data_IF_929730524697
#
_entry.id   IF_929730524697
#
_cell.length_a   1.000
_cell.length_b   1.000
_cell.length_c   1.000
_cell.angle_alpha   90.00
_cell.angle_beta   90.00
_cell.angle_gamma   90.00
#
_symmetry.space_group_name_H-M   'P 1'
#
loop_
_entity.id
_entity.type
_entity.pdbx_description
1 polymer ?
#
# COMPACT_ATOMS: atom_id res chain seq x y z
N UNK A 1 21.46 8.85 45.08
CA UNK A 1 21.27 7.08 45.20
C UNK A 1 20.73 7.14 43.79
N UNK A 2 21.35 5.93 42.69
CA UNK A 2 21.28 4.90 41.85
C UNK A 2 20.05 4.26 42.32
N UNK A 3 19.35 4.40 40.97
CA UNK A 3 17.99 3.19 41.03
C UNK A 3 18.77 1.95 39.58
N UNK A 4 18.51 1.17 40.14
CA UNK A 4 18.86 0.27 38.93
C UNK A 4 17.73 -0.29 38.38
N UNK A 5 17.23 -0.56 36.75
CA UNK A 5 16.42 -0.71 35.97
C UNK A 5 16.47 -1.98 35.60
N UNK A 6 15.48 -3.41 35.33
CA UNK A 6 16.04 -4.67 34.81
C UNK A 6 16.09 -4.37 33.36
N UNK A 7 17.21 -4.79 33.12
CA UNK A 7 17.40 -4.96 31.57
C UNK A 7 17.95 -6.27 30.95
N UNK A 8 17.57 -7.23 31.38
CA UNK A 8 17.67 -8.17 30.90
C UNK A 8 16.38 -9.32 31.15
N UNK A 9 17.00 -10.47 29.64
CA UNK A 9 15.35 -10.95 29.42
C UNK A 9 14.72 -11.68 30.34
N UNK A 10 15.05 -12.44 31.44
CA UNK A 10 14.60 -13.51 31.90
C UNK A 10 13.12 -13.18 32.34
N UNK A 11 12.26 -12.20 32.46
CA UNK A 11 11.05 -11.95 32.67
C UNK A 11 10.41 -11.02 32.24
N UNK A 12 8.73 -11.45 32.51
CA UNK A 12 7.82 -11.29 31.25
C UNK A 12 7.94 -9.65 31.25
N UNK A 13 7.76 -9.11 29.79
CA UNK A 13 7.98 -7.26 29.03
C UNK A 13 6.77 -6.51 30.00
N UNK A 14 5.76 -7.33 30.80
CA UNK A 14 4.84 -6.38 31.19
C UNK A 14 5.11 -6.09 33.07
N UNK A 15 5.50 -7.31 33.26
CA UNK A 15 6.00 -6.77 35.03
C UNK A 15 7.66 -6.36 35.02
N UNK A 16 8.20 -6.17 33.62
CA UNK A 16 9.64 -5.27 33.53
C UNK A 16 9.04 -3.87 33.50
N UNK A 17 8.15 -3.80 32.45
CA UNK A 17 7.38 -2.48 32.59
C UNK A 17 6.93 -1.80 34.10
N UNK A 18 6.19 -2.36 34.38
CA UNK A 18 5.73 -2.14 36.04
C UNK A 18 6.62 -2.09 37.03
N UNK A 19 7.88 -2.56 37.11
CA UNK A 19 8.50 -2.21 37.86
C UNK A 19 9.51 -1.39 37.73
N UNK A 20 10.25 -1.59 36.17
CA UNK A 20 10.62 0.22 35.91
C UNK A 20 9.98 1.49 36.13
N UNK A 21 8.87 1.38 35.76
CA UNK A 21 7.91 2.61 35.85
C UNK A 21 7.33 2.75 37.55
N UNK A 22 7.30 1.58 38.38
CA UNK A 22 7.77 2.40 39.67
C UNK A 22 9.32 2.56 40.02
N UNK A 23 9.63 1.78 39.67
CA UNK A 23 11.56 2.46 39.84
C UNK A 23 11.59 4.35 39.56
N UNK A 24 10.77 4.52 38.52
CA UNK A 24 10.79 5.62 37.87
C UNK A 24 9.85 7.01 39.09
N UNK A 25 8.69 6.26 39.51
CA UNK A 25 8.42 6.74 40.29
C UNK A 25 8.75 7.46 41.42
N UNK A 26 9.62 6.03 42.14
CA UNK A 26 10.40 6.18 43.68
C UNK A 26 11.38 6.88 42.96
N UNK A 27 12.36 7.35 42.17
CA UNK A 27 13.59 8.19 41.94
C UNK A 27 12.94 9.52 42.00
N UNK A 28 11.67 9.79 41.22
CA UNK A 28 10.97 11.50 41.43
C UNK A 28 10.87 11.45 42.39
N UNK A 29 10.25 10.98 43.80
CA UNK A 29 9.66 11.34 45.01
C UNK A 29 10.91 11.35 45.85
N UNK A 30 12.29 10.64 45.80
CA UNK A 30 13.24 10.80 46.26
C UNK A 30 13.93 12.18 46.01
N UNK A 31 13.95 12.50 44.76
CA UNK A 31 14.29 13.44 44.47
C UNK A 31 13.44 14.41 44.39
N UNK A 32 12.37 15.18 44.81
CA UNK A 32 11.44 15.56 45.59
C UNK A 32 11.90 16.23 46.90
N UNK A 33 12.05 14.69 47.64
CA UNK A 33 12.22 14.90 48.84
C UNK A 33 13.16 15.54 49.30
N UNK A 34 14.48 15.96 48.80
CA UNK A 34 15.75 15.66 48.93
C UNK A 34 15.87 17.04 48.47
N UNK A 35 15.41 17.94 47.70
CA UNK A 35 15.03 19.25 47.34
C UNK A 35 14.27 20.05 48.29
N UNK A 36 13.24 19.31 48.90
CA UNK A 36 12.69 19.78 49.80
C UNK A 36 13.55 19.88 51.21
N UNK A 37 13.98 19.01 51.84
CA UNK A 37 15.21 19.18 52.71
C UNK A 37 16.48 20.10 52.63
N UNK A 38 16.75 20.11 51.28
CA UNK A 38 17.62 21.47 50.93
C UNK A 38 16.94 22.55 51.09
N UNK A 39 16.15 22.83 50.88
CA UNK A 39 14.99 23.65 51.14
C UNK A 39 15.06 24.34 52.55
N UNK A 40 14.47 23.30 53.05
CA UNK A 40 14.09 23.16 54.91
C UNK A 40 15.60 23.74 55.51
N UNK A 41 16.77 23.39 54.98
CA UNK A 41 18.21 23.65 55.40
C UNK A 41 18.75 24.96 55.51
N UNK A 42 18.72 25.23 53.44
CA UNK A 42 18.93 26.94 53.77
C UNK A 42 17.84 27.72 54.71
N UNK A 43 16.64 27.51 54.91
CA UNK A 43 15.43 28.41 55.57
C UNK A 43 16.03 28.33 56.61
N UNK A 44 16.84 27.48 57.32
CA UNK A 44 16.80 27.22 58.84
C UNK A 44 17.74 27.85 58.93
N UNK A 45 18.75 27.75 58.22
CA UNK A 45 20.50 28.21 58.25
C UNK A 45 20.21 29.84 58.28
N UNK A 46 19.09 30.52 57.54
CA UNK A 46 19.16 32.25 57.28
C UNK A 46 18.46 32.34 58.45
N UNK A 47 16.94 31.19 59.28
CA UNK A 47 16.37 31.73 59.98
C UNK A 47 17.51 32.15 61.62
N UNK A 48 18.63 30.91 61.70
CA UNK A 48 19.96 31.17 62.13
C UNK A 48 20.45 32.34 62.46
N UNK A 49 21.42 32.74 61.19
CA UNK A 49 22.03 33.56 60.94
C UNK A 49 21.43 35.03 61.12
N UNK A 50 20.16 35.48 61.33
CA UNK A 50 19.50 36.44 61.37
C UNK A 50 19.19 36.98 62.89
N UNK A 51 18.36 35.79 63.38
CA UNK A 51 17.99 35.89 64.57
C UNK A 51 17.93 37.22 65.65
N UNK A 52 18.58 37.93 65.17
CA UNK A 52 18.76 38.98 66.15
C UNK A 52 17.93 40.53 65.29
N UNK A 53 17.18 40.64 65.15
CA UNK A 53 16.54 42.01 64.67
C UNK A 53 15.14 42.03 63.64
N UNK A 54 14.17 43.08 64.01
CA UNK A 54 12.95 43.02 63.42
C UNK A 54 12.81 42.65 61.82
N UNK A 55 11.84 42.16 61.50
CA UNK A 55 11.28 42.64 60.20
C UNK A 55 12.41 41.93 58.68
N UNK A 56 13.09 41.82 58.73
CA UNK A 56 14.79 41.80 57.92
C UNK A 56 14.34 40.22 57.65
N UNK A 57 13.78 39.24 58.37
CA UNK A 57 13.88 37.84 57.96
C UNK A 57 13.20 36.99 57.14
N UNK A 58 11.55 37.98 57.03
CA UNK A 58 11.06 37.54 56.12
C UNK A 58 11.28 37.90 54.54
N UNK A 59 12.40 39.25 54.57
CA UNK A 59 12.79 39.39 53.15
C UNK A 59 13.84 38.66 52.52
N UNK A 60 14.77 38.35 53.69
CA UNK A 60 15.87 37.18 53.69
C UNK A 60 15.47 35.88 53.45
N UNK A 61 14.51 35.20 53.87
CA UNK A 61 13.78 33.93 53.72
C UNK A 61 13.84 33.93 52.37
N UNK A 62 12.36 34.91 51.65
CA UNK A 62 12.39 35.31 50.07
C UNK A 62 13.30 35.23 49.26
N UNK A 63 14.23 35.04 49.43
CA UNK A 63 15.49 34.68 48.50
C UNK A 63 15.76 33.25 48.30
N UNK A 64 15.28 32.40 49.42
CA UNK A 64 15.66 31.38 49.21
C UNK A 64 14.36 30.50 48.09
N UNK A 65 15.07 30.33 46.73
CA UNK A 65 13.51 29.19 46.42
C UNK A 65 13.49 27.86 47.19
N UNK A 66 12.36 27.46 46.15
CA UNK A 66 11.73 26.16 46.65
C UNK A 66 13.00 24.84 46.56
N UNK A 67 13.99 24.83 45.66
CA UNK A 67 14.56 24.25 45.10
C UNK A 67 16.10 24.43 46.24
N UNK A 68 15.79 25.15 47.10
CA UNK A 68 17.05 25.70 48.27
C UNK A 68 18.25 26.72 47.63
N UNK A 69 18.34 27.00 46.63
CA UNK A 69 19.18 27.72 45.84
C UNK A 69 19.06 29.84 46.79
N UNK A 70 19.81 29.98 46.90
CA UNK A 70 20.32 31.68 47.75
C UNK A 70 20.45 32.32 46.72
N UNK A 71 18.98 33.86 46.86
CA UNK A 71 19.83 34.89 46.13
C UNK A 71 20.54 35.73 46.63
N UNK A 72 20.85 36.89 46.50
CA UNK A 72 21.22 38.20 46.28
C UNK A 72 20.22 38.98 46.78
N UNK A 73 19.22 39.13 45.91
CA UNK A 73 18.36 39.67 45.93
C UNK A 73 16.74 39.08 45.75
N UNK A 74 15.76 39.94 46.22
CA UNK A 74 14.17 39.08 46.32
C UNK A 74 14.28 39.22 44.84
N UNK A 75 14.40 40.34 43.85
CA UNK A 75 14.36 41.21 42.49
C UNK A 75 15.21 39.62 41.72
N UNK A 76 16.32 39.24 41.71
CA UNK A 76 16.96 37.93 41.08
C UNK A 76 16.66 36.81 41.49
N UNK A 77 15.82 35.91 42.38
CA UNK A 77 15.00 35.23 42.98
C UNK A 77 13.89 35.54 41.68
N UNK A 78 12.91 36.81 41.65
CA UNK A 78 11.81 36.61 40.72
C UNK A 78 12.30 36.45 39.35
N UNK A 79 13.10 37.22 38.88
CA UNK A 79 14.17 37.18 37.67
C UNK A 79 14.36 35.66 36.70
N UNK A 80 15.03 35.13 37.77
CA UNK A 80 15.43 33.60 37.71
C UNK A 80 14.51 32.57 37.72
N UNK A 81 13.56 32.99 38.76
CA UNK A 81 12.21 32.07 38.10
C UNK A 81 11.29 32.53 37.32
N UNK A 82 11.25 33.56 36.20
CA UNK A 82 10.87 33.68 35.39
C UNK A 82 11.12 33.37 34.02
N UNK A 83 12.60 33.90 34.28
CA UNK A 83 13.42 32.85 33.01
C UNK A 83 12.95 31.52 32.88
N UNK A 84 13.34 31.02 34.32
CA UNK A 84 13.18 29.62 33.87
C UNK A 84 11.79 29.05 33.46
N UNK A 85 10.56 29.08 33.90
CA UNK A 85 9.27 29.43 33.24
C UNK A 85 9.01 29.51 32.26
N UNK A 86 10.02 30.50 31.61
CA UNK A 86 9.84 30.66 29.89
C UNK A 86 10.65 29.77 29.27
N UNK A 87 12.03 29.05 29.27
CA UNK A 87 12.64 27.90 29.26
C UNK A 87 11.53 26.84 29.51
N UNK A 88 11.07 26.51 30.41
CA UNK A 88 10.33 25.49 29.97
C UNK A 88 9.07 25.26 29.23
N UNK A 89 8.39 26.56 29.13
CA UNK A 89 7.74 27.04 28.14
C UNK A 89 7.90 26.30 26.52
N UNK A 90 8.42 26.91 26.72
CA UNK A 90 9.92 26.84 25.13
C UNK A 90 9.85 25.54 25.34
N UNK A 91 10.72 24.74 25.84
CA UNK A 91 10.79 23.60 25.63
C UNK A 91 9.53 22.35 25.72
N UNK A 92 8.33 23.04 26.01
CA UNK A 92 7.34 22.24 26.36
C UNK A 92 6.74 22.33 24.47
N UNK A 93 6.59 23.93 24.21
CA UNK A 93 6.68 24.15 22.70
C UNK A 93 6.94 23.66 21.66
N UNK A 94 8.51 22.95 21.59
CA UNK A 94 8.99 22.47 20.91
C UNK A 94 8.45 20.83 21.00
N UNK A 95 8.63 20.65 22.27
CA UNK A 95 7.68 19.19 22.14
C UNK A 95 6.26 18.66 22.29
N UNK A 96 6.07 19.86 21.76
CA UNK A 96 4.18 19.78 21.26
C UNK A 96 4.54 19.79 19.71
N UNK A 97 5.59 20.61 19.25
CA UNK A 97 5.57 20.34 18.11
C UNK A 97 6.19 19.15 17.11
N UNK A 98 6.94 18.26 18.26
CA UNK A 98 7.68 17.40 17.73
C UNK A 98 6.93 16.00 17.49
N UNK A 99 5.18 16.25 18.64
CA UNK A 99 4.62 15.27 18.76
C UNK A 99 3.40 15.77 17.24
N UNK A 100 3.25 16.53 17.17
CA UNK A 100 2.66 16.95 16.24
C UNK A 100 2.81 16.39 14.46
N UNK A 101 4.28 17.14 14.55
CA UNK A 101 5.20 16.27 13.38
C UNK A 101 5.35 14.41 13.18
N UNK A 102 5.10 14.00 14.08
CA UNK A 102 5.08 12.48 14.75
C UNK A 102 3.52 12.06 14.23
N UNK A 103 2.34 12.79 14.32
CA UNK A 103 1.52 12.54 14.47
C UNK A 103 0.78 12.45 13.13
N UNK A 104 1.17 13.51 12.12
CA UNK A 104 1.05 13.74 10.61
C UNK A 104 1.84 13.10 9.77
N UNK A 105 3.22 12.63 10.43
CA UNK A 105 3.59 11.25 10.10
C UNK A 105 3.05 10.13 9.50
N UNK A 106 2.35 9.72 11.42
CA UNK A 106 1.62 8.49 11.44
C UNK A 106 0.28 8.52 10.07
N UNK A 107 -0.34 9.91 10.53
CA UNK A 107 -1.48 9.75 9.79
C UNK A 107 -1.09 9.51 8.40
N UNK A 108 -0.42 10.12 7.37
CA UNK A 108 0.39 9.88 6.58
C UNK A 108 0.53 8.22 6.36
N UNK A 109 1.46 7.80 6.73
CA UNK A 109 1.57 6.37 6.76
C UNK A 109 0.56 5.53 6.83
N UNK A 110 -0.68 6.00 7.53
CA UNK A 110 -1.97 5.43 7.71
C UNK A 110 -2.61 5.88 6.24
N UNK A 111 -2.98 6.73 5.65
CA UNK A 111 -3.31 6.94 4.75
C UNK A 111 -2.66 6.37 3.75
N UNK A 112 -1.41 6.05 3.20
CA UNK A 112 -0.49 4.99 2.33
C UNK A 112 -0.66 3.83 2.13
N UNK A 113 -1.16 3.12 3.76
CA UNK A 113 -1.15 1.79 3.93
C UNK A 113 -3.05 1.32 3.40
N UNK A 114 -3.99 2.10 3.71
CA UNK A 114 -5.22 2.13 3.73
C UNK A 114 -5.99 2.63 3.28
N UNK A 115 -5.21 3.66 1.65
CA UNK A 115 -5.92 4.55 1.01
C UNK A 115 -6.50 5.51 1.02
N UNK A 116 -6.64 6.29 2.14
CA UNK A 116 -7.53 7.36 2.63
C UNK A 116 -8.64 7.53 2.04
N UNK A 117 -10.10 6.81 2.32
CA UNK A 117 -11.25 7.18 2.81
C UNK A 117 -12.23 7.07 1.51
N UNK A 118 -11.35 7.30 -0.09
CA UNK A 118 -11.76 7.30 -1.89
C UNK A 118 -11.25 6.97 -2.04
N UNK A 119 -11.83 6.32 -3.69
CA UNK A 119 -11.04 5.64 -4.52
C UNK A 119 -9.88 5.88 -4.62
N UNK A 120 -8.99 5.65 -5.21
CA UNK A 120 -7.43 5.67 -5.33
C UNK A 120 -7.69 5.89 -7.17
N UNK A 121 -7.53 6.86 -7.81
CA UNK A 121 -7.56 6.94 -9.07
C UNK A 121 -6.18 7.55 -9.59
N UNK A 122 -5.36 7.08 -10.73
CA UNK A 122 -3.99 7.09 -10.73
C UNK A 122 -4.41 6.67 -12.74
N UNK A 123 -3.40 8.23 -12.82
CA UNK A 123 -3.60 8.65 -14.69
C UNK A 123 -1.88 8.27 -14.87
N UNK A 124 -1.74 7.85 -15.94
CA UNK A 124 -0.54 7.15 -16.54
C UNK A 124 -0.65 7.93 -18.24
N UNK A 125 0.32 8.50 -18.78
CA UNK A 125 0.25 8.74 -20.14
C UNK A 125 1.94 9.18 -20.57
N UNK A 126 2.16 9.58 -21.48
CA UNK A 126 3.86 8.82 -21.97
C UNK A 126 4.42 10.25 -21.92
N UNK A 127 3.91 11.34 -21.95
CA UNK A 127 4.63 12.85 -21.70
C UNK A 127 4.24 13.16 -19.85
N UNK A 128 4.17 11.85 -19.26
CA UNK A 128 4.06 12.28 -17.39
C UNK A 128 5.55 12.20 -17.16
N UNK A 129 5.62 11.92 -15.15
CA UNK A 129 6.54 11.64 -15.09
C UNK A 129 6.99 10.82 -14.33
N UNK A 130 7.78 10.17 -14.49
CA UNK A 130 7.57 8.84 -12.82
C UNK A 130 8.64 9.47 -11.77
N UNK A 131 9.47 10.41 -11.85
CA UNK A 131 9.70 11.57 -10.83
C UNK A 131 9.19 12.43 -10.15
N UNK A 132 8.38 13.36 -10.67
CA UNK A 132 7.75 14.43 -10.01
C UNK A 132 6.33 14.02 -10.27
N UNK A 133 5.56 13.39 -11.09
CA UNK A 133 4.17 13.19 -10.90
C UNK A 133 3.40 12.28 -9.57
N UNK A 134 2.29 12.70 -9.66
CA UNK A 134 1.74 11.97 -8.41
C UNK A 134 0.52 11.28 -8.68
N UNK A 135 0.31 11.17 -9.90
CA UNK A 135 -0.58 10.15 -10.58
C UNK A 135 -1.92 11.01 -10.26
N UNK A 136 -2.01 12.29 -10.17
CA UNK A 136 -3.11 12.81 -10.52
C UNK A 136 -3.70 12.83 -11.67
N UNK A 137 -4.63 13.82 -12.96
CA UNK A 137 -4.73 13.65 -13.65
C UNK A 137 -3.93 15.11 -14.80
N UNK A 138 -3.79 16.20 -13.64
CA UNK A 138 -2.64 16.80 -13.86
C UNK A 138 -1.40 16.64 -14.51
N UNK A 139 -0.63 15.50 -13.18
CA UNK A 139 0.74 15.24 -13.16
C UNK A 139 0.75 13.75 -12.88
N UNK A 140 0.62 13.06 -14.25
CA UNK A 140 0.57 11.50 -14.06
C UNK A 140 1.72 10.77 -14.20
N UNK A 141 1.97 10.06 -13.87
CA UNK A 141 3.18 8.51 -14.40
C UNK A 141 3.07 8.69 -15.86
N UNK A 142 4.56 8.77 -16.05
CA UNK A 142 4.85 8.20 -17.41
C UNK A 142 4.73 6.27 -17.77
N UNK A 143 4.58 5.90 -16.62
CA UNK A 143 4.76 4.48 -16.91
C UNK A 143 4.05 3.62 -15.98
N UNK A 144 3.45 2.58 -16.26
CA UNK A 144 2.27 2.01 -15.68
C UNK A 144 2.57 0.90 -14.55
N UNK A 145 3.71 0.75 -14.69
CA UNK A 145 4.43 0.55 -13.62
C UNK A 145 5.01 1.06 -12.46
N UNK A 146 4.99 2.29 -12.49
CA UNK A 146 5.36 3.30 -11.31
C UNK A 146 3.92 3.67 -10.67
N UNK A 147 2.83 3.86 -11.41
CA UNK A 147 1.57 3.78 -10.73
C UNK A 147 1.32 2.68 -9.54
N UNK A 148 1.89 1.47 -10.04
CA UNK A 148 1.56 0.39 -9.72
C UNK A 148 2.32 0.50 -8.31
N UNK A 149 3.42 0.41 -8.51
CA UNK A 149 4.58 1.02 -7.19
C UNK A 149 3.92 1.98 -6.39
N UNK A 150 3.81 3.16 -6.88
CA UNK A 150 2.84 3.95 -5.79
C UNK A 150 1.70 3.59 -5.19
N UNK A 151 1.24 2.22 -5.24
CA UNK A 151 -0.16 1.74 -4.40
C UNK A 151 0.27 1.37 -3.10
N UNK A 152 -0.36 1.65 -2.51
CA UNK A 152 -0.48 1.15 -0.66
C UNK A 152 -0.59 -0.56 -0.99
N UNK A 153 0.23 -1.34 0.08
CA UNK A 153 0.05 -3.02 -0.23
C UNK A 153 -1.70 -3.03 0.40
N UNK A 154 -2.31 -2.50 1.88
CA UNK A 154 -3.72 -2.21 1.80
C UNK A 154 -4.66 -1.36 1.50
N UNK A 155 -5.41 -1.47 0.83
CA UNK A 155 -6.58 -0.37 0.21
C UNK A 155 -7.58 -1.11 0.81
N UNK A 156 -8.87 -0.28 1.57
CA UNK A 156 -9.89 -0.45 1.98
C UNK A 156 -11.26 0.12 0.42
N UNK A 157 -10.22 0.89 -0.42
CA UNK A 157 -10.92 1.59 -1.16
C UNK A 157 -10.53 0.94 -2.61
N UNK A 158 -11.37 0.71 -3.95
CA UNK A 158 -11.56 0.56 -5.15
C UNK A 158 -9.95 1.47 -6.10
N UNK A 159 -9.11 0.59 -6.42
CA UNK A 159 -7.88 1.20 -6.96
C UNK A 159 -8.21 0.87 -8.54
N UNK A 160 -8.14 2.20 -9.43
CA UNK A 160 -8.16 2.41 -11.08
C UNK A 160 -7.03 2.70 -11.06
N UNK A 161 -6.11 2.30 -12.49
CA UNK A 161 -4.99 3.04 -13.14
C UNK A 161 -5.76 3.19 -14.25
N UNK A 162 -6.00 4.79 -14.75
CA UNK A 162 -5.98 5.05 -16.39
C UNK A 162 -4.66 5.47 -16.74
N UNK A 163 -5.06 4.56 -18.32
CA UNK A 163 -3.92 4.39 -19.34
C UNK A 163 -4.43 5.07 -20.19
N UNK A 164 -3.83 6.08 -20.87
CA UNK A 164 -3.98 7.21 -21.94
C UNK A 164 -3.46 6.29 -23.29
N UNK A 165 -4.29 6.62 -24.64
CA UNK A 165 -3.75 5.77 -25.27
C UNK A 165 -2.68 6.11 -25.72
N UNK A 166 -1.84 5.01 -26.04
CA UNK A 166 0.00 5.01 -26.55
C UNK A 166 0.45 3.78 -26.32
N UNK A 167 1.85 3.87 -26.89
CA UNK A 167 2.63 2.73 -27.05
C UNK A 167 3.04 2.46 -25.35
N UNK A 168 2.80 1.76 -24.25
CA UNK A 168 3.77 0.70 -23.12
C UNK A 168 4.54 -0.12 -23.41
N UNK A 169 5.74 0.01 -24.01
CA UNK A 169 6.96 -1.24 -24.05
C UNK A 169 7.12 -1.99 -22.22
N UNK A 170 6.46 -2.51 -21.33
CA UNK A 170 6.74 -2.57 -20.43
C UNK A 170 6.11 -3.84 -19.82
N UNK A 171 6.48 -4.48 -19.03
CA UNK A 171 5.84 -5.99 -18.87
C UNK A 171 5.51 -5.67 -17.05
N UNK A 172 4.20 -4.99 -17.35
CA UNK A 172 3.81 -4.67 -15.37
C UNK A 172 3.66 -5.68 -14.56
N UNK A 173 3.68 -5.66 -13.53
CA UNK A 173 3.64 -6.63 -12.38
C UNK A 173 3.19 -5.96 -11.42
N UNK A 174 2.17 -6.58 -10.94
CA UNK A 174 1.21 -5.96 -9.23
C UNK A 174 1.26 -7.02 -8.60
N UNK A 175 1.96 -6.89 -7.46
CA UNK A 175 2.22 -7.91 -6.55
C UNK A 175 1.59 -7.48 -5.01
N UNK A 176 1.33 -8.46 -4.26
CA UNK A 176 0.86 -8.55 -3.03
C UNK A 176 0.05 -7.98 -2.51
N UNK A 177 -0.79 -7.18 -3.37
CA UNK A 177 -1.72 -5.76 -3.05
C UNK A 177 -3.09 -6.78 -2.77
N UNK A 178 -3.76 -6.01 -1.09
CA UNK A 178 -5.16 -6.40 -0.83
C UNK A 178 -5.94 -5.24 -1.15
N UNK A 179 -7.14 -5.12 -1.51
CA UNK A 179 -7.74 -4.25 -2.20
C UNK A 179 -9.27 -5.15 -2.10
N UNK A 180 -10.23 -4.23 -2.65
CA UNK A 180 -11.41 -4.72 -2.74
C UNK A 180 -11.62 -4.88 -4.34
N UNK A 181 -10.88 -3.55 -5.27
CA UNK A 181 -10.80 -4.21 -6.77
C UNK A 181 -9.63 -3.05 -7.06
N UNK A 182 -8.97 -3.84 -8.16
CA UNK A 182 -7.68 -3.23 -8.78
C UNK A 182 -7.61 -3.22 -10.02
N UNK A 183 -7.95 -1.97 -11.14
CA UNK A 183 -8.08 -2.05 -12.34
C UNK A 183 -6.96 -1.23 -12.91
N UNK A 184 -6.35 -1.84 -14.01
CA UNK A 184 -5.34 -1.79 -15.13
C UNK A 184 -6.24 -0.89 -16.22
N UNK A 185 -7.06 0.37 -16.79
CA UNK A 185 -7.92 0.67 -17.60
C UNK A 185 -7.90 1.33 -18.97
N UNK A 186 -7.39 1.28 -19.99
CA UNK A 186 -7.39 2.18 -20.97
C UNK A 186 -9.08 3.42 -20.88
N UNK A 187 -8.58 4.73 -20.75
CA UNK A 187 -9.18 5.37 -20.65
C UNK A 187 -10.27 5.90 -21.32
N UNK A 188 -10.13 5.33 -22.49
CA UNK A 188 -11.30 5.26 -23.91
C UNK A 188 -12.02 4.11 -23.74
N UNK A 189 -11.75 3.20 -22.58
CA UNK A 189 -12.54 2.01 -22.76
C UNK A 189 -13.68 1.41 -22.85
N UNK A 190 -15.09 2.81 -22.21
CA UNK A 190 -16.34 2.95 -22.25
C UNK A 190 -16.66 3.49 -23.74
N UNK A 191 -15.53 4.13 -24.91
CA UNK A 191 -15.80 4.45 -26.41
C UNK A 191 -15.69 3.22 -27.15
N UNK A 192 -14.74 2.10 -26.97
CA UNK A 192 -13.75 1.39 -27.81
C UNK A 192 -14.61 0.20 -27.74
N UNK A 193 -14.79 -0.43 -29.06
CA UNK A 193 -15.05 -2.34 -28.44
C UNK A 193 -13.93 -2.65 -29.20
N UNK A 194 -13.65 -3.66 -28.31
CA UNK A 194 -12.04 -4.35 -28.96
C UNK A 194 -12.39 -5.41 -29.82
N UNK A 195 -14.07 -5.94 -29.70
CA UNK A 195 -13.93 -6.57 -30.92
C UNK A 195 -14.07 -6.46 -32.29
N UNK A 196 -14.36 -5.29 -32.58
CA UNK A 196 -14.80 -4.17 -34.28
C UNK A 196 -13.42 -3.45 -34.06
N UNK A 197 -12.57 -3.39 -33.18
CA UNK A 197 -11.78 -1.80 -33.76
C UNK A 197 -10.36 -1.72 -32.65
N UNK A 198 -9.50 -1.12 -32.63
CA UNK A 198 -8.27 -0.69 -32.38
C UNK A 198 -8.74 0.16 -30.75
N UNK A 199 -7.58 -0.53 -29.86
CA UNK A 199 -8.28 0.45 -28.69
C UNK A 199 -6.92 1.38 -28.11
N UNK A 200 -5.95 1.37 -28.80
CA UNK A 200 -5.03 2.35 -28.70
C UNK A 200 -4.22 2.68 -27.49
N UNK A 201 -4.78 1.35 -27.00
CA UNK A 201 -3.63 1.41 -25.45
C UNK A 201 -2.99 0.09 -25.91
N UNK A 202 -1.42 0.46 -26.07
CA UNK A 202 -0.77 -0.96 -26.42
C UNK A 202 0.35 -0.88 -25.19
N UNK A 203 0.19 -2.73 -24.57
CA UNK A 203 0.82 -2.67 -23.64
C UNK A 203 1.70 -4.38 -23.81
N UNK A 204 2.61 -4.17 -23.55
CA UNK A 204 3.64 -5.50 -23.61
C UNK A 204 2.88 -6.64 -22.67
N UNK A 205 2.85 -6.87 -21.60
CA UNK A 205 1.93 -7.84 -20.63
C UNK A 205 1.42 -7.17 -19.41
N UNK A 206 1.11 -7.62 -18.71
CA UNK A 206 0.23 -7.56 -17.25
C UNK A 206 0.36 -8.55 -17.21
N UNK A 207 0.65 -8.36 -15.33
CA UNK A 207 1.00 -9.81 -14.69
C UNK A 207 0.37 -9.28 -12.91
N UNK A 208 -0.70 -10.25 -12.61
CA UNK A 208 -1.25 -9.84 -10.83
C UNK A 208 -0.72 -11.18 -10.70
N UNK A 209 -0.13 -10.81 -9.40
CA UNK A 209 0.55 -12.27 -8.50
C UNK A 209 0.12 -11.59 -6.87
N UNK A 210 -0.52 -12.82 -6.57
CA UNK A 210 -0.72 -13.02 -4.94
C UNK A 210 -1.09 -11.57 -4.67
N UNK A 211 -2.63 -10.95 -5.30
CA UNK A 211 -3.42 -10.43 -4.65
C UNK A 211 -4.71 -11.09 -4.27
N UNK A 212 -5.37 -10.49 -2.80
CA UNK A 212 -6.28 -10.17 -2.62
C UNK A 212 -7.25 -9.30 -2.73
N UNK A 213 -7.89 -9.40 -4.27
CA UNK A 213 -8.56 -8.42 -4.76
C UNK A 213 -9.51 -8.92 -5.98
N UNK A 214 -10.58 -8.27 -6.75
CA UNK A 214 -10.69 -7.89 -7.76
C UNK A 214 -9.76 -7.76 -9.04
N UNK A 215 -9.17 -8.82 -9.39
CA UNK A 215 -8.12 -7.77 -10.63
C UNK A 215 -8.71 -7.81 -11.56
N UNK A 216 -8.78 -6.62 -12.33
CA UNK A 216 -8.89 -6.46 -13.74
C UNK A 216 -8.35 -5.61 -14.79
N UNK A 217 -8.16 -6.19 -16.11
CA UNK A 217 -7.68 -5.71 -16.97
C UNK A 217 -8.24 -4.99 -18.42
N UNK A 218 -8.80 -3.83 -18.56
CA UNK A 218 -9.85 -3.59 -19.40
C UNK A 218 -9.33 -2.52 -20.65
N UNK A 219 -9.74 -2.86 -21.85
CA UNK A 219 -9.55 -1.77 -22.96
C UNK A 219 -7.97 -1.69 -23.49
N UNK A 220 -7.14 -3.01 -23.22
CA UNK A 220 -5.79 -2.93 -23.53
C UNK A 220 -5.39 -3.45 -24.57
N UNK A 221 -4.49 -3.31 -25.34
CA UNK A 221 -3.71 -4.20 -26.73
C UNK A 221 -2.96 -4.93 -26.64
N UNK A 222 -2.26 -6.39 -26.85
CA UNK A 222 -1.24 -6.61 -26.86
C UNK A 222 -0.25 -6.10 -28.14
N UNK A 223 0.83 -5.64 -27.49
CA UNK A 223 1.88 -5.27 -28.02
C UNK A 223 3.45 -6.16 -28.20
N UNK A 224 4.73 -6.14 -28.96
CA UNK A 224 5.88 -6.43 -28.76
C UNK A 224 5.78 -8.12 -27.60
N UNK A 225 5.12 -9.21 -27.99
CA UNK A 225 4.85 -10.55 -27.65
C UNK A 225 6.44 -10.98 -27.77
N UNK A 226 6.84 -10.74 -28.95
CA UNK A 226 8.65 -11.35 -28.89
C UNK A 226 9.25 -10.77 -27.71
N UNK A 227 9.60 -10.15 -27.14
CA UNK A 227 10.41 -9.53 -26.00
C UNK A 227 9.68 -9.87 -24.34
N UNK A 228 8.34 -10.16 -24.53
CA UNK A 228 7.66 -10.35 -23.12
C UNK A 228 8.63 -11.19 -22.19
N UNK A 229 8.44 -10.21 -21.02
CA UNK A 229 9.39 -11.42 -19.52
C UNK A 229 8.50 -12.63 -18.96
N UNK A 230 7.53 -12.44 -19.70
CA UNK A 230 6.47 -13.48 -19.41
C UNK A 230 5.95 -14.63 -20.43
N UNK A 231 5.17 -15.24 -20.40
CA UNK A 231 5.17 -16.23 -21.13
C UNK A 231 3.55 -15.86 -21.58
N UNK A 232 3.42 -14.24 -21.82
CA UNK A 232 1.67 -13.86 -21.86
C UNK A 232 1.44 -12.78 -22.09
N UNK A 233 0.66 -12.47 -22.38
CA UNK A 233 -0.14 -11.13 -22.09
C UNK A 233 -0.76 -10.17 -20.97
N UNK A 234 -2.26 -11.39 -20.17
CA UNK A 234 -2.44 -11.27 -18.93
C UNK A 234 -2.44 -12.44 -18.30
N UNK A 235 -1.88 -12.53 -17.33
CA UNK A 235 -1.97 -13.42 -15.93
C UNK A 235 -2.43 -12.89 -14.95
N UNK A 236 -2.78 -14.03 -14.30
CA UNK A 236 -3.53 -13.71 -12.88
C UNK A 236 -2.60 -14.79 -12.26
N UNK A 237 -2.05 -15.07 -10.91
CA UNK A 237 -1.48 -16.11 -10.34
C UNK A 237 -1.68 -15.74 -8.80
N UNK A 238 -2.50 -16.59 -8.26
CA UNK A 238 -2.71 -17.04 -7.04
C UNK A 238 -3.79 -15.58 -6.19
N UNK A 239 -4.61 -15.15 -7.47
CA UNK A 239 -5.48 -13.72 -6.91
C UNK A 239 -6.85 -14.41 -6.84
N UNK A 240 -7.71 -13.33 -6.05
CA UNK A 240 -9.20 -13.70 -5.33
C UNK A 240 -9.94 -13.84 -6.41
N UNK A 241 -9.85 -12.78 -7.86
CA UNK A 241 -10.73 -13.10 -9.18
C UNK A 241 -9.50 -12.30 -10.19
N UNK A 242 -9.72 -13.17 -10.96
CA UNK A 242 -9.11 -12.17 -12.63
C UNK A 242 -10.26 -11.49 -13.52
N UNK A 243 -10.19 -10.65 -13.85
CA UNK A 243 -10.92 -10.00 -14.89
C UNK A 243 -10.72 -9.92 -16.29
N UNK A 244 -10.71 -10.45 -17.53
CA UNK A 244 -10.01 -9.28 -18.96
C UNK A 244 -11.23 -9.16 -19.31
N UNK A 245 -11.76 -7.95 -19.85
CA UNK A 245 -12.51 -7.67 -20.67
C UNK A 245 -12.38 -6.11 -21.63
N UNK A 246 -12.70 -6.10 -22.86
CA UNK A 246 -12.62 -5.22 -24.14
C UNK A 246 -11.12 -5.12 -24.19
N UNK A 247 -10.30 -6.32 -24.45
CA UNK A 247 -9.15 -6.36 -24.61
C UNK A 247 -8.82 -6.82 -26.42
N UNK A 248 -7.79 -6.67 -27.02
CA UNK A 248 -7.31 -6.90 -28.03
C UNK A 248 -6.28 -7.65 -28.29
N UNK A 249 -6.18 -8.71 -28.53
CA UNK A 249 -4.70 -9.71 -28.53
C UNK A 249 -4.76 -10.00 -30.33
N UNK A 250 -4.11 -9.68 -31.14
CA UNK A 250 -3.85 -9.75 -32.56
C UNK A 250 -2.36 -10.27 -32.78
N UNK A 251 -1.09 -9.91 -32.63
CA UNK A 251 -0.14 -10.04 -32.96
C UNK A 251 0.09 -11.81 -32.88
N UNK A 252 0.56 -11.76 -33.81
CA UNK A 252 1.04 -13.80 -34.18
C UNK A 252 2.04 -13.88 -33.53
N UNK A 253 1.25 -15.06 -32.73
CA UNK A 253 2.37 -16.37 -31.61
C UNK A 253 2.56 -17.29 -31.98
N UNK A 254 1.79 -18.15 -32.72
CA UNK A 254 1.71 -19.32 -32.93
C UNK A 254 3.30 -19.79 -33.67
N UNK A 255 4.02 -18.96 -33.86
CA UNK A 255 5.13 -19.83 -34.48
C UNK A 255 5.99 -19.56 -33.07
N UNK A 256 5.65 -19.33 -31.90
CA UNK A 256 6.58 -19.09 -31.06
C UNK A 256 6.93 -20.16 -30.36
N UNK A 257 8.20 -20.78 -30.00
CA UNK A 257 8.88 -21.94 -29.67
C UNK A 257 8.41 -22.30 -28.03
N UNK A 258 7.97 -21.26 -27.27
CA UNK A 258 7.48 -21.88 -26.55
C UNK A 258 6.09 -21.58 -26.22
N UNK A 259 5.31 -22.18 -24.90
CA UNK A 259 3.51 -21.65 -24.84
C UNK A 259 3.32 -20.40 -24.41
N UNK A 260 3.19 -19.60 -25.53
CA UNK A 260 2.50 -18.22 -25.15
C UNK A 260 0.91 -17.98 -24.91
N UNK A 261 0.29 -17.46 -23.91
CA UNK A 261 -0.89 -17.54 -24.24
C UNK A 261 -1.73 -15.94 -23.90
N UNK A 262 -2.84 -15.76 -24.84
CA UNK A 262 -3.24 -14.44 -24.89
C UNK A 262 -3.79 -14.11 -23.09
N UNK A 263 -4.22 -15.33 -23.32
CA UNK A 263 -4.85 -15.12 -20.56
C UNK A 263 -4.38 -16.30 -20.27
N UNK A 264 -3.90 -16.06 -19.19
CA UNK A 264 -3.74 -17.27 -18.31
C UNK A 264 -4.40 -16.87 -16.73
N UNK A 265 -5.05 -17.93 -16.08
CA UNK A 265 -5.53 -17.86 -15.00
C UNK A 265 -4.67 -19.15 -14.00
N UNK A 266 -4.06 -19.02 -13.47
CA UNK A 266 -3.13 -19.97 -12.62
C UNK A 266 -3.47 -19.70 -10.89
N UNK A 267 -4.08 -20.40 -10.51
CA UNK A 267 -4.60 -20.88 -9.39
C UNK A 267 -5.74 -19.90 -9.33
N UNK A 268 -6.26 -19.63 -9.67
CA UNK A 268 -6.99 -18.14 -9.86
C UNK A 268 -8.57 -18.16 -10.62
N UNK A 269 -9.56 -17.84 -9.82
CA UNK A 269 -11.17 -17.72 -10.73
C UNK A 269 -11.13 -16.81 -11.48
N UNK A 270 -11.19 -16.45 -12.95
CA UNK A 270 -11.73 -15.68 -14.01
C UNK A 270 -12.62 -15.80 -14.53
N UNK A 271 -12.81 -14.43 -15.62
CA UNK A 271 -13.46 -14.42 -17.05
C UNK A 271 -12.68 -13.47 -18.18
N UNK A 272 -12.79 -14.18 -19.13
CA UNK A 272 -12.85 -13.65 -20.05
C UNK A 272 -14.08 -12.78 -20.75
N UNK A 273 -14.64 -11.48 -21.19
CA UNK A 273 -15.31 -11.15 -21.71
C UNK A 273 -15.10 -10.45 -22.90
N UNK A 274 -16.16 -9.26 -24.06
CA UNK A 274 -15.85 -9.11 -24.67
C UNK A 274 -14.67 -8.06 -25.01
N UNK A 275 -13.91 -9.11 -25.35
CA UNK A 275 -12.47 -9.22 -26.33
C UNK A 275 -12.24 -10.05 -27.55
N UNK A 276 -11.21 -9.68 -28.35
CA UNK A 276 -10.62 -10.00 -29.36
C UNK A 276 -9.59 -10.81 -29.47
N UNK A 277 -9.31 -12.15 -29.91
CA UNK A 277 -8.25 -12.71 -29.88
C UNK A 277 -8.09 -13.82 -30.75
N UNK A 278 -6.94 -13.33 -31.66
CA UNK A 278 -6.70 -14.05 -33.10
C UNK A 278 -5.23 -14.01 -33.12
N UNK A 279 -4.85 -15.08 -33.43
CA UNK A 279 -3.66 -15.33 -34.26
C UNK A 279 -2.84 -16.11 -33.34
N UNK A 280 -3.24 -16.59 -31.80
CA UNK A 280 -2.68 -16.57 -30.68
C UNK A 280 -2.09 -18.12 -30.55
N UNK A 281 -1.15 -18.83 -30.41
CA UNK A 281 -0.67 -19.79 -29.89
C UNK A 281 -2.19 -20.85 -28.69
N UNK A 282 -2.29 -19.95 -27.76
CA UNK A 282 -3.08 -20.11 -26.86
C UNK A 282 -3.85 -19.13 -26.48
N UNK A 283 -5.22 -19.33 -26.42
CA UNK A 283 -5.75 -17.81 -26.02
C UNK A 283 -6.32 -18.23 -24.52
N UNK A 284 -7.08 -19.05 -24.46
CA UNK A 284 -6.84 -19.00 -22.47
C UNK A 284 -6.41 -20.71 -22.09
N UNK A 285 -5.26 -20.23 -21.03
CA UNK A 285 -5.06 -20.75 -20.31
C UNK A 285 -5.41 -21.10 -18.66
N UNK A 286 -5.50 -22.03 -18.14
CA UNK A 286 -6.33 -22.60 -16.89
C UNK A 286 -5.13 -23.41 -15.93
N UNK A 287 -4.88 -22.94 -15.22
CA UNK A 287 -4.00 -23.60 -14.49
C UNK A 287 -3.87 -23.94 -13.14
N UNK A 288 -3.49 -25.22 -12.75
CA UNK A 288 -3.58 -25.37 -11.27
C UNK A 288 -5.20 -24.91 -10.07
N UNK A 289 -5.90 -25.95 -10.01
CA UNK A 289 -7.17 -25.28 -9.90
C UNK A 289 -7.83 -24.11 -10.07
N UNK A 290 -7.35 -23.17 -10.71
CA UNK A 290 -8.56 -22.48 -11.61
C UNK A 290 -9.46 -23.08 -11.87
N UNK A 291 -10.48 -21.83 -11.63
CA UNK A 291 -12.14 -21.66 -12.23
C UNK A 291 -12.05 -20.72 -13.20
N UNK A 292 -12.16 -21.22 -15.11
CA UNK A 292 -11.80 -20.27 -15.53
C UNK A 292 -13.25 -20.26 -16.24
N UNK A 293 -13.72 -18.85 -17.23
CA UNK A 293 -14.70 -18.28 -18.05
C UNK A 293 -14.29 -17.77 -19.11
N UNK A 294 -14.94 -18.63 -20.14
CA UNK A 294 -14.69 -18.12 -21.68
C UNK A 294 -15.98 -17.60 -22.05
N UNK A 295 -16.71 -16.15 -21.76
CA UNK A 295 -18.15 -15.72 -22.32
C UNK A 295 -17.88 -15.80 -23.99
N UNK A 296 -19.23 -15.50 -24.29
CA UNK A 296 -19.87 -15.48 -25.33
C UNK A 296 -19.68 -14.82 -27.06
N UNK A 297 -19.22 -13.55 -25.55
CA UNK A 297 -18.74 -12.40 -26.96
C UNK A 297 -16.91 -12.12 -26.85
N UNK A 298 -16.77 -13.04 -26.51
CA UNK A 298 -14.96 -13.30 -27.14
C UNK A 298 -15.45 -13.67 -28.62
N UNK A 299 -14.15 -12.78 -29.10
CA UNK A 299 -14.60 -12.95 -30.75
C UNK A 299 -12.73 -13.46 -31.41
N UNK A 300 -12.35 -13.77 -32.64
CA UNK A 300 -11.38 -13.78 -32.86
C UNK A 300 -11.08 -15.13 -33.73
N UNK A 301 -9.84 -15.37 -34.85
CA UNK A 301 -9.98 -16.54 -35.50
C UNK A 301 -8.65 -16.80 -35.61
N UNK A 302 -8.42 -18.05 -36.25
CA UNK A 302 -6.77 -18.41 -36.52
C UNK A 302 -6.24 -18.56 -35.45
N UNK A 303 -6.43 -19.43 -34.25
CA UNK A 303 -5.53 -19.50 -32.83
C UNK A 303 -5.24 -20.88 -32.93
N UNK A 304 -3.95 -21.47 -32.69
CA UNK A 304 -3.89 -22.60 -32.13
C UNK A 304 -4.90 -23.45 -31.47
N UNK A 305 -4.73 -23.18 -30.28
CA UNK A 305 -5.63 -23.52 -29.19
C UNK A 305 -6.74 -22.36 -28.41
N UNK A 306 -7.84 -22.50 -28.40
CA UNK A 306 -8.83 -21.79 -27.83
C UNK A 306 -8.85 -21.90 -26.57
N UNK A 307 -8.82 -22.97 -26.09
CA UNK A 307 -9.39 -23.16 -24.64
C UNK A 307 -8.20 -24.55 -23.95
N UNK A 308 -7.54 -24.18 -22.78
CA UNK A 308 -6.42 -25.14 -22.39
C UNK A 308 -6.87 -25.04 -21.34
N UNK A 309 -7.21 -26.46 -20.59
CA UNK A 309 -7.06 -26.53 -18.94
C UNK A 309 -6.31 -27.64 -18.40
N UNK A 310 -5.30 -27.48 -17.75
CA UNK A 310 -4.39 -27.94 -16.54
C UNK A 310 -4.96 -28.30 -15.35
N UNK A 311 -5.18 -29.25 -14.77
CA UNK A 311 -5.46 -29.16 -13.25
C UNK A 311 -6.58 -28.19 -13.04
N UNK A 312 -7.58 -27.71 -13.71
CA UNK A 312 -8.28 -26.83 -13.70
C UNK A 312 -9.58 -27.01 -14.35
N UNK A 313 -10.34 -26.12 -14.23
CA UNK A 313 -11.42 -26.38 -15.03
C UNK A 313 -12.16 -24.90 -16.14
N UNK A 314 -12.39 -25.18 -17.06
CA UNK A 314 -12.91 -23.73 -18.07
C UNK A 314 -13.98 -24.39 -18.13
N UNK A 315 -15.35 -22.97 -18.50
CA UNK A 315 -16.12 -22.86 -19.00
C UNK A 315 -16.29 -22.20 -19.52
N UNK A 316 -16.92 -22.90 -20.97
CA UNK A 316 -17.59 -21.79 -22.47
C UNK A 316 -18.51 -21.43 -22.48
N UNK A 317 -19.03 -20.03 -22.46
CA UNK A 317 -20.53 -20.37 -22.72
C UNK A 317 -21.04 -20.64 -23.89
N UNK A 318 -20.34 -20.34 -25.45
CA UNK A 318 -21.22 -20.54 -26.41
C UNK A 318 -19.86 -21.20 -27.37
N UNK A 319 -20.08 -22.63 -28.07
CA UNK A 319 -19.51 -22.61 -29.39
C UNK A 319 -19.81 -22.25 -30.77
N UNK A 320 -19.98 -21.03 -30.75
CA UNK A 320 -20.78 -20.54 -32.06
C UNK A 320 -20.15 -19.93 -33.27
N UNK A 321 -18.82 -20.67 -33.44
CA UNK A 321 -17.79 -20.13 -34.35
C UNK A 321 -17.19 -18.78 -34.63
N UNK A 322 -17.57 -17.79 -33.30
CA UNK A 322 -16.97 -16.10 -33.35
C UNK A 322 -15.53 -16.48 -32.86
N UNK A 323 -15.39 -17.67 -32.10
CA UNK A 323 -13.81 -17.63 -31.55
C UNK A 323 -13.66 -19.09 -32.00
N UNK A 324 -12.53 -19.32 -32.93
CA UNK A 324 -12.19 -20.01 -33.78
C UNK A 324 -10.88 -20.14 -33.70
N UNK A 325 -10.03 -21.54 -33.53
CA UNK A 325 -8.59 -21.91 -33.76
C UNK A 325 -8.68 -23.74 -34.16
N UNK A 326 -7.56 -24.24 -34.27
CA UNK A 326 -7.29 -25.23 -34.83
C UNK A 326 -7.78 -26.69 -33.79
N UNK A 327 -7.63 -26.20 -32.16
CA UNK A 327 -8.06 -27.05 -31.26
C UNK A 327 -8.38 -26.10 -30.16
N UNK A 328 -10.03 -26.59 -30.78
CA UNK A 328 -11.41 -26.03 -29.51
C UNK A 328 -11.40 -26.23 -28.07
N UNK A 329 -10.89 -26.92 -27.78
CA UNK A 329 -10.37 -27.66 -26.37
C UNK A 329 -9.23 -28.66 -26.38
N UNK A 330 -8.02 -27.99 -25.13
CA UNK A 330 -7.73 -28.92 -25.23
C UNK A 330 -6.91 -28.87 -22.99
N UNK A 331 -7.20 -30.59 -23.20
CA UNK A 331 -6.79 -30.65 -21.88
C UNK A 331 -5.37 -31.67 -21.14
N UNK A 332 -4.86 -31.20 -20.20
CA UNK A 332 -3.92 -32.13 -19.67
C UNK A 332 -3.93 -32.28 -17.78
N UNK A 333 -3.21 -32.94 -17.49
CA UNK A 333 -3.59 -33.40 -15.50
C UNK A 333 -4.48 -33.31 -15.25
N UNK A 334 -6.12 -34.03 -15.90
CA UNK A 334 -7.30 -33.67 -15.13
C UNK A 334 -8.19 -32.89 -15.21
N UNK A 335 -7.74 -32.19 -16.24
CA UNK A 335 -8.20 -30.53 -16.66
C UNK A 335 -9.28 -30.91 -17.21
N UNK A 336 -10.46 -30.07 -17.11
CA UNK A 336 -12.35 -30.48 -17.50
C UNK A 336 -12.53 -28.79 -18.48
N UNK A 337 -12.56 -29.12 -19.56
CA UNK A 337 -13.50 -27.99 -20.03
C UNK A 337 -14.68 -28.31 -20.80
N UNK A 338 -15.88 -27.52 -20.02
CA UNK A 338 -17.56 -27.78 -20.30
C UNK A 338 -17.58 -26.84 -21.30
N UNK A 339 -18.46 -27.42 -22.62
CA UNK A 339 -18.48 -26.15 -23.10
C UNK A 339 -20.25 -26.39 -23.40
N UNK A 340 -20.93 -24.50 -23.60
CA UNK A 340 -22.87 -24.91 -24.05
C UNK A 340 -23.32 -25.58 -22.55
N UNK A 341 -24.55 -24.69 -22.50
CA UNK A 341 -25.39 -25.03 -21.75
C UNK A 341 -25.61 -23.71 -20.94
N UNK A 342 -27.09 -23.62 -20.29
CA UNK A 342 -27.69 -22.83 -19.12
C UNK A 342 -26.85 -23.92 -18.09
N UNK A 343 -25.88 -23.13 -17.22
CA UNK A 343 -25.83 -23.54 -15.50
C UNK A 343 -27.28 -23.82 -15.07
N UNK A 344 -28.21 -25.33 -14.63
CA UNK A 344 -29.33 -25.33 -14.39
C UNK A 344 -28.63 -24.78 -12.63
N UNK A 345 -29.62 -23.42 -12.59
CA UNK A 345 -30.19 -22.84 -11.19
C UNK A 345 -30.52 -23.50 -10.45
#
# INVERSE_FOLDING_TARGET
VGFFKLATNRIGIEWKKAFNHNVDKTEREVSRLDRKDKYLEARFSNAILHAGGDDINEVVDARVNHKGDTFLTLQDRLVAGEELSDQERLALADQMNDLREGQEQILSIIQMLYGGGGPIELYVRTDGNDTTGDGSEERPFRTIQTAVNSLPLISTSNVRIWVEPAAYLEDVVVRGITAPRIEIMGTNNASVDATTGDTGVYVRSVTYRDCQAFCQVAGLQQTDPANVGAAGFITFERCAYGDVSNCRVITDTRGFSYEYYAVNFHSTPGEVSRSHISRQRIVLLATFSALARLSANVTGINNERVSYARASIIFRAVDDGRLTGTQQTTTAIGGQIFTGGTIPG
#
